data_IF_749995523288
#
_entry.id   IF_749995523288
#
_cell.length_a   1.000
_cell.length_b   1.000
_cell.length_c   1.000
_cell.angle_alpha   90.00
_cell.angle_beta   90.00
_cell.angle_gamma   90.00
#
_symmetry.space_group_name_H-M   'P 1'
#
loop_
_entity.id
_entity.type
_entity.pdbx_description
1 polymer ?
#
# COMPACT_ATOMS: atom_id res chain seq x y z
N UNK A 1 13.09 -11.33 -7.95
CA UNK A 1 12.72 -10.91 -6.55
C UNK A 1 12.19 -10.23 -6.59
N UNK A 2 10.31 -10.22 -5.67
CA UNK A 2 9.42 -9.37 -5.97
C UNK A 2 9.42 -7.84 -5.55
N UNK A 3 8.31 -7.55 -5.70
CA UNK A 3 8.76 -5.49 -4.93
C UNK A 3 8.38 -5.62 -3.46
N UNK A 4 7.50 -7.05 -2.55
CA UNK A 4 7.32 -7.08 -1.15
C UNK A 4 8.70 -7.53 -0.71
N UNK A 5 9.64 -8.40 -1.45
CA UNK A 5 10.93 -8.62 -0.95
C UNK A 5 11.99 -7.61 -0.63
N UNK A 6 11.80 -6.74 -1.85
CA UNK A 6 12.26 -5.22 -1.95
C UNK A 6 12.01 -4.53 -0.71
N UNK A 7 10.83 -4.12 -0.61
CA UNK A 7 10.32 -3.66 1.02
C UNK A 7 10.79 -4.27 1.49
N UNK A 8 11.14 -5.49 2.05
CA UNK A 8 11.07 -5.76 2.93
C UNK A 8 12.36 -6.09 3.63
N UNK A 9 13.52 -6.19 2.00
CA UNK A 9 15.05 -5.76 2.67
C UNK A 9 15.35 -3.99 2.98
N UNK A 10 14.82 -3.27 2.58
CA UNK A 10 14.55 -1.96 2.82
C UNK A 10 14.23 -1.46 4.33
N UNK A 11 13.03 -2.52 5.07
CA UNK A 11 12.83 -2.29 6.61
C UNK A 11 13.46 -2.69 7.39
N UNK A 12 14.03 -3.85 6.70
CA UNK A 12 15.30 -4.38 7.54
C UNK A 12 16.49 -4.00 7.97
N UNK A 13 16.99 -3.29 6.84
CA UNK A 13 17.92 -2.66 6.56
C UNK A 13 18.10 -1.30 7.48
N UNK A 14 16.98 -0.68 7.09
CA UNK A 14 16.71 0.55 7.65
C UNK A 14 15.67 0.78 9.11
N UNK A 15 15.51 -0.22 9.58
CA UNK A 15 14.55 -0.58 10.75
C UNK A 15 14.85 0.68 11.89
N UNK A 16 15.72 0.86 12.30
CA UNK A 16 15.76 2.30 13.02
C UNK A 16 16.28 3.65 12.32
N UNK A 17 15.74 4.42 12.48
CA UNK A 17 16.46 5.81 11.96
C UNK A 17 16.89 6.74 12.52
N UNK A 18 18.34 6.48 12.97
CA UNK A 18 18.87 7.54 14.31
C UNK A 18 19.65 8.63 13.83
N UNK A 19 20.10 8.76 12.48
CA UNK A 19 20.88 9.91 11.58
C UNK A 19 20.65 10.17 10.49
N UNK A 20 21.28 11.48 10.25
CA UNK A 20 21.47 12.23 8.46
C UNK A 20 22.02 10.97 7.59
N UNK A 21 23.24 10.42 8.16
CA UNK A 21 23.76 9.26 7.14
C UNK A 21 22.56 8.45 6.58
N UNK A 22 22.20 7.88 7.87
CA UNK A 22 21.35 6.51 7.37
C UNK A 22 20.46 7.22 6.65
N UNK A 23 19.71 8.43 6.57
CA UNK A 23 18.50 9.20 5.90
C UNK A 23 19.27 9.38 4.28
N UNK A 24 20.45 9.79 3.69
CA UNK A 24 20.89 9.59 2.83
C UNK A 24 20.94 8.31 1.76
N UNK A 25 21.24 7.27 2.90
CA UNK A 25 21.48 6.42 2.02
C UNK A 25 20.17 5.24 1.88
N UNK A 26 19.53 5.79 2.85
CA UNK A 26 17.61 4.73 2.23
C UNK A 26 17.15 5.99 1.25
N UNK A 27 17.54 7.22 1.52
CA UNK A 27 17.02 8.07 0.01
C UNK A 27 17.57 7.23 -1.10
N UNK A 28 18.85 7.32 -1.26
CA UNK A 28 19.78 6.87 -2.43
C UNK A 28 19.07 5.60 -2.94
N UNK A 29 18.36 4.53 -2.01
CA UNK A 29 18.49 2.98 -1.83
C UNK A 29 17.27 3.37 -2.88
N UNK A 30 15.96 4.16 -2.19
CA UNK A 30 14.63 4.12 -2.58
C UNK A 30 14.51 5.01 -4.03
N UNK A 31 15.28 6.07 -4.18
CA UNK A 31 15.53 6.43 -5.50
C UNK A 31 16.09 5.86 -6.67
N UNK A 32 17.38 5.26 -6.10
CA UNK A 32 17.74 4.20 -7.11
C UNK A 32 16.96 2.50 -7.31
N UNK A 33 16.63 2.09 -6.33
CA UNK A 33 15.86 1.29 -6.80
C UNK A 33 14.22 0.76 -6.91
N UNK A 34 13.89 1.98 -5.79
CA UNK A 34 11.94 2.09 -6.19
C UNK A 34 11.48 3.20 -7.27
N UNK A 35 12.51 3.96 -7.67
CA UNK A 35 12.66 5.09 -8.44
C UNK A 35 11.44 6.04 -7.82
N UNK A 36 11.28 6.65 -6.56
CA UNK A 36 11.40 7.26 -5.76
C UNK A 36 11.31 8.73 -6.26
N UNK A 37 10.27 9.31 -6.41
CA UNK A 37 10.39 10.55 -6.85
C UNK A 37 10.25 12.29 -5.69
N UNK A 38 10.19 11.12 -4.29
CA UNK A 38 10.07 12.28 -3.76
C UNK A 38 10.12 11.83 -2.25
N UNK A 39 11.44 11.75 -1.33
CA UNK A 39 11.47 11.09 -0.01
C UNK A 39 11.52 12.19 0.89
N UNK A 40 10.82 12.68 1.43
CA UNK A 40 10.49 13.68 2.65
C UNK A 40 10.94 12.69 4.22
N UNK A 41 11.99 13.14 5.04
CA UNK A 41 11.49 12.71 6.70
C UNK A 41 11.08 13.90 7.87
N UNK A 42 9.65 13.87 7.70
CA UNK A 42 9.21 14.87 8.73
C UNK A 42 7.92 14.02 8.74
N UNK A 43 7.93 14.29 10.80
CA UNK A 43 6.70 13.76 11.37
C UNK A 43 5.42 14.88 11.15
N UNK A 44 4.24 13.78 10.59
CA UNK A 44 3.63 14.44 10.51
C UNK A 44 2.06 13.57 11.13
N UNK A 45 1.39 14.41 11.75
CA UNK A 45 0.06 13.62 12.46
C UNK A 45 -0.60 13.47 11.30
N UNK A 46 -1.54 11.89 11.30
CA UNK A 46 -2.02 11.12 10.67
C UNK A 46 -3.35 10.59 11.63
N UNK A 47 -4.31 10.30 11.05
CA UNK A 47 -5.27 9.61 11.62
C UNK A 47 -5.40 8.37 12.41
N UNK A 48 -4.35 7.88 11.81
CA UNK A 48 -3.65 6.31 12.87
C UNK A 48 -2.09 6.72 13.70
N UNK A 49 -1.44 7.85 13.65
CA UNK A 49 -0.58 7.88 14.10
C UNK A 49 0.37 8.84 13.63
N UNK A 50 1.72 9.39 14.16
CA UNK A 50 2.84 10.41 13.53
C UNK A 50 3.36 9.14 12.68
N UNK A 51 3.28 9.71 10.97
CA UNK A 51 4.08 9.26 10.44
C UNK A 51 5.69 10.36 10.37
N UNK A 52 6.58 9.20 9.47
CA UNK A 52 8.17 9.86 9.82
C UNK A 52 8.88 9.89 8.82
N UNK A 53 8.26 9.23 7.59
CA UNK A 53 8.88 9.11 5.93
C UNK A 53 7.82 9.59 5.11
N UNK A 54 7.70 10.40 4.04
CA UNK A 54 6.56 10.26 3.49
C UNK A 54 7.39 9.75 2.17
N UNK A 55 7.11 9.10 1.24
CA UNK A 55 7.82 8.38 0.12
C UNK A 55 7.02 8.57 -0.96
N UNK A 56 7.18 9.19 -2.00
CA UNK A 56 6.46 9.13 -3.78
C UNK A 56 7.12 8.04 -4.45
N UNK A 57 5.91 7.03 -5.07
CA UNK A 57 6.75 5.77 -5.71
C UNK A 57 5.54 5.96 -6.95
N UNK A 58 6.64 6.27 -8.27
CA UNK A 58 5.66 5.98 -9.73
C UNK A 58 5.30 4.82 -9.29
N UNK A 59 3.79 4.56 -9.57
CA UNK A 59 3.00 3.47 -9.92
C UNK A 59 2.23 3.49 -11.19
N UNK A 60 3.33 2.53 -12.37
CA UNK A 60 3.11 2.25 -13.54
C UNK A 60 1.83 1.32 -13.66
N UNK A 61 0.50 1.72 -14.53
CA UNK A 61 -0.10 0.91 -14.80
C UNK A 61 -1.57 1.12 -13.50
N UNK A 62 -1.67 1.86 -12.82
CA UNK A 62 -2.58 2.04 -11.63
C UNK A 62 -4.13 2.76 -11.95
N UNK A 63 -3.41 3.70 -13.29
CA UNK A 63 -4.54 4.28 -13.28
C UNK A 63 -5.48 3.82 -14.49
N UNK A 64 -5.14 2.31 -15.08
CA UNK A 64 -6.51 1.57 -15.50
C UNK A 64 -6.91 0.87 -14.12
N UNK A 65 -6.65 0.67 -13.11
CA UNK A 65 -7.95 0.28 -12.24
C UNK A 65 -8.57 1.62 -11.51
N UNK A 66 -8.43 3.05 -11.51
CA UNK A 66 -9.01 3.74 -11.50
C UNK A 66 -10.69 3.89 -12.28
N UNK A 67 -11.47 4.12 -11.25
CA UNK A 67 -12.96 4.34 -11.94
C UNK A 67 -12.73 6.08 -12.01
N UNK A 68 -11.81 6.61 -12.70
CA UNK A 68 -12.42 7.86 -13.20
C UNK A 68 -13.30 7.89 -14.26
N UNK A 69 -14.61 8.90 -13.28
CA UNK A 69 -15.57 9.19 -14.80
C UNK A 69 -14.86 10.92 -14.66
N UNK A 70 -14.16 10.56 -15.69
CA UNK A 70 -13.47 11.64 -15.93
C UNK A 70 -13.78 13.04 -16.47
N UNK A 71 -14.99 13.22 -16.54
CA UNK A 71 -15.44 14.30 -16.08
C UNK A 71 -15.96 15.09 -14.90
N UNK A 72 -15.42 14.39 -13.34
CA UNK A 72 -15.89 15.37 -12.07
C UNK A 72 -15.26 15.70 -11.15
N UNK A 73 -13.58 15.08 -11.45
CA UNK A 73 -12.68 15.27 -10.60
C UNK A 73 -11.08 15.25 -10.54
N UNK A 74 -11.03 17.30 -10.67
CA UNK A 74 -9.45 17.18 -10.99
C UNK A 74 -8.59 17.03 -9.21
N UNK A 75 -8.11 15.90 -9.38
CA UNK A 75 -6.93 15.61 -8.36
C UNK A 75 -6.17 16.17 -8.96
N UNK A 76 -5.67 17.16 -8.36
CA UNK A 76 -4.21 17.90 -8.58
C UNK A 76 -3.10 16.55 -9.18
N UNK A 77 -3.40 16.58 -10.22
CA UNK A 77 -2.10 15.69 -11.02
C UNK A 77 -0.69 16.06 -10.79
N UNK A 78 0.08 15.19 -9.46
CA UNK A 78 1.83 15.86 -9.65
C UNK A 78 2.35 15.26 -11.22
N UNK A 79 2.76 15.73 -11.87
CA UNK A 79 3.32 15.62 -13.55
C UNK A 79 4.23 14.75 -12.76
N UNK A 80 5.20 15.49 -12.13
CA UNK A 80 6.89 14.84 -11.61
C UNK A 80 6.39 13.49 -11.14
N UNK A 81 5.46 12.87 -10.79
CA UNK A 81 5.16 11.56 -10.19
C UNK A 81 4.99 10.44 -11.55
N UNK A 82 4.88 10.90 -12.39
CA UNK A 82 4.26 10.11 -13.43
C UNK A 82 5.29 9.20 -14.66
N UNK A 83 6.72 10.01 -14.32
CA UNK A 83 7.87 9.84 -15.31
C UNK A 83 8.22 8.48 -14.77
N UNK A 84 7.45 7.08 -14.76
CA UNK A 84 8.20 6.01 -14.62
C UNK A 84 9.20 6.01 -15.67
N UNK A 85 10.50 5.31 -15.36
CA UNK A 85 11.75 4.94 -16.27
C UNK A 85 11.70 3.60 -16.61
N UNK A 86 11.32 2.86 -17.61
CA UNK A 86 11.41 1.75 -17.84
C UNK A 86 12.58 1.32 -17.98
N UNK A 87 13.12 -0.05 -16.53
CA UNK A 87 13.99 -0.50 -16.52
C UNK A 87 14.67 -1.63 -17.53
N UNK A 88 15.47 -2.12 -17.85
CA UNK A 88 15.20 -3.62 -18.61
C UNK A 88 14.42 -3.36 -19.91
N UNK A 89 14.92 -2.76 -21.07
CA UNK A 89 14.12 -2.73 -22.34
C UNK A 89 12.39 -2.67 -22.02
N UNK A 90 11.92 -2.54 -21.21
CA UNK A 90 10.36 -2.87 -20.98
C UNK A 90 9.58 -1.09 -22.16
N UNK A 91 8.86 -1.52 -22.44
CA UNK A 91 7.92 -0.15 -23.01
C UNK A 91 7.58 0.67 -21.99
N UNK A 92 8.24 2.07 -22.17
CA UNK A 92 7.92 3.22 -21.31
C UNK A 92 6.07 3.39 -21.09
N UNK A 93 5.18 3.13 -20.14
CA UNK A 93 3.74 3.22 -20.46
C UNK A 93 3.19 4.63 -20.64
N UNK A 94 2.11 5.04 -21.41
CA UNK A 94 1.82 6.39 -21.52
C UNK A 94 1.57 6.51 -20.19
N UNK A 95 2.01 8.35 -20.21
CA UNK A 95 1.76 9.28 -19.18
C UNK A 95 0.01 9.01 -18.29
N UNK A 96 -0.52 8.53 -19.48
CA UNK A 96 -2.39 8.78 -19.15
C UNK A 96 -2.47 7.27 -18.08
N UNK A 97 -1.78 6.43 -18.41
CA UNK A 97 -2.00 5.10 -17.48
C UNK A 97 -0.89 4.93 -16.37
N UNK A 98 0.50 5.95 -15.95
CA UNK A 98 0.60 5.98 -14.71
C UNK A 98 -0.03 7.04 -13.64
N UNK A 99 -0.05 6.02 -12.48
CA UNK A 99 -0.74 6.98 -11.18
C UNK A 99 0.50 6.93 -10.07
N UNK A 100 0.65 7.44 -8.86
CA UNK A 100 1.48 7.28 -8.09
C UNK A 100 0.86 6.60 -6.96
N UNK A 101 1.87 6.09 -5.87
CA UNK A 101 1.71 5.63 -4.55
C UNK A 101 2.45 6.61 -3.57
N UNK A 102 1.67 6.82 -2.37
CA UNK A 102 2.44 7.64 -1.17
C UNK A 102 2.88 6.61 -0.21
N UNK A 103 3.73 6.02 0.05
CA UNK A 103 4.42 4.95 1.27
C UNK A 103 4.28 5.84 2.27
N UNK A 104 3.96 5.61 2.98
CA UNK A 104 4.39 6.58 4.67
C UNK A 104 5.25 4.92 5.81
N UNK A 105 5.77 5.75 5.76
CA UNK A 105 6.77 4.60 6.91
C UNK A 105 6.36 5.44 8.25
N UNK A 106 6.08 4.62 9.25
CA UNK A 106 5.62 4.59 11.09
C UNK A 106 6.65 4.09 11.42
N UNK A 107 7.18 4.46 12.81
CA UNK A 107 7.85 4.42 13.64
C UNK A 107 7.01 4.59 14.72
N UNK A 108 7.58 3.48 15.64
CA UNK A 108 6.15 3.95 17.30
C UNK A 108 6.96 4.48 17.85
N UNK A 109 5.66 5.42 18.74
CA UNK A 109 5.52 6.78 18.82
C UNK A 109 6.53 7.69 19.50
N UNK A 110 8.28 7.58 19.67
CA UNK A 110 9.17 8.40 19.63
C UNK A 110 10.14 8.53 18.95
N UNK A 111 10.17 9.95 18.70
CA UNK A 111 11.48 10.48 17.93
C UNK A 111 12.07 11.01 19.18
N UNK A 112 13.99 11.08 18.81
CA UNK A 112 14.21 10.28 18.00
C UNK A 112 13.26 8.66 17.68
N UNK A 113 13.28 8.00 16.84
CA UNK A 113 13.07 6.62 17.12
C UNK A 113 13.79 5.59 17.45
N UNK A 114 13.35 5.12 18.72
CA UNK A 114 14.29 3.76 18.88
C UNK A 114 13.88 2.71 19.23
N UNK A 115 12.99 2.51 18.15
CA UNK A 115 12.32 1.21 17.98
C UNK A 115 12.13 0.92 16.60
N UNK A 116 11.80 -0.13 16.06
CA UNK A 116 11.53 -0.94 14.35
C UNK A 116 10.57 0.28 13.66
N UNK A 117 10.59 0.47 12.74
CA UNK A 117 9.26 0.92 11.79
C UNK A 117 8.39 -0.44 12.05
N UNK A 118 6.80 -0.02 12.72
CA UNK A 118 5.65 -1.46 12.72
C UNK A 118 4.97 -1.02 11.74
N UNK A 119 4.55 -0.09 11.37
CA UNK A 119 3.86 -0.22 10.00
C UNK A 119 4.06 0.60 8.91
N UNK A 120 3.72 0.10 7.36
CA UNK A 120 3.71 0.90 5.93
C UNK A 120 2.69 1.36 5.74
N UNK A 121 1.92 2.01 5.29
CA UNK A 121 0.99 2.53 4.75
C UNK A 121 1.47 3.14 3.24
N UNK A 122 -0.10 2.69 2.15
CA UNK A 122 0.23 2.93 0.83
C UNK A 122 -1.01 3.87 0.28
N UNK A 123 -1.09 5.15 0.11
CA UNK A 123 -1.86 5.70 -0.37
C UNK A 123 -2.07 6.27 -1.89
N UNK A 124 -3.27 5.40 -2.79
CA UNK A 124 -3.07 5.50 -3.81
C UNK A 124 -3.50 7.00 -4.56
N UNK A 125 -3.11 7.25 -5.68
CA UNK A 125 -3.59 8.44 -6.22
C UNK A 125 -4.73 8.61 -6.60
N UNK A 126 -5.42 7.29 -6.49
CA UNK A 126 -6.96 6.96 -7.28
C UNK A 126 -7.76 5.27 -6.23
N UNK A 127 -8.84 5.86 -5.97
CA UNK A 127 -9.73 4.76 -5.59
C UNK A 127 -9.61 3.86 -6.83
N UNK A 128 -9.32 2.37 -5.65
CA UNK A 128 -8.71 1.22 -6.28
C UNK A 128 -10.62 0.40 -6.23
N UNK A 129 -11.08 -0.13 -7.16
CA UNK A 129 -12.23 -0.78 -6.89
C UNK A 129 -12.20 -2.16 -5.90
N UNK A 130 -13.22 -2.15 -5.14
CA UNK A 130 -13.17 -3.15 -4.42
C UNK A 130 -13.97 -4.43 -5.22
N UNK A 131 -13.42 -6.01 -5.39
CA UNK A 131 -14.20 -6.94 -5.64
C UNK A 131 -15.46 -7.01 -5.49
N UNK A 132 -16.30 -7.34 -6.49
CA UNK A 132 -17.71 -7.43 -6.75
C UNK A 132 -18.15 -8.18 -5.38
N UNK A 133 -19.24 -7.59 -4.55
CA UNK A 133 -19.66 -8.50 -3.30
C UNK A 133 -20.30 -9.75 -3.93
N UNK A 134 -19.74 -10.84 -3.32
CA UNK A 134 -20.55 -12.35 -2.81
C UNK A 134 -21.02 -12.11 -1.83
N UNK A 135 -22.70 -12.72 -2.14
CA UNK A 135 -23.67 -12.28 -1.11
C UNK A 135 -23.65 -13.47 0.39
N UNK A 136 -22.69 -13.49 0.73
CA UNK A 136 -22.35 -14.18 2.07
C UNK A 136 -22.07 -13.16 3.25
N UNK A 137 -23.09 -12.42 3.18
CA UNK A 137 -23.08 -11.42 4.40
C UNK A 137 -23.21 -12.26 5.78
N UNK A 138 -22.07 -11.94 7.14
CA UNK A 138 -22.23 -12.74 8.00
C UNK A 138 -23.33 -11.54 8.90
N UNK A 139 -24.46 -11.90 9.02
CA UNK A 139 -25.50 -11.17 9.41
C UNK A 139 -25.51 -10.75 10.64
N UNK A 140 -24.89 -11.47 11.23
CA UNK A 140 -24.76 -11.77 13.19
C UNK A 140 -23.18 -10.88 13.55
N UNK A 141 -22.76 -10.37 12.44
CA UNK A 141 -21.22 -9.83 12.62
C UNK A 141 -21.43 -8.30 11.84
N UNK A 142 -22.44 -7.64 11.18
CA UNK A 142 -22.57 -6.71 10.57
C UNK A 142 -21.71 -6.67 9.67
N UNK A 143 -20.73 -7.47 8.80
CA UNK A 143 -19.61 -7.91 8.21
C UNK A 143 -19.84 -8.59 7.27
N UNK A 144 -19.55 -8.13 5.50
CA UNK A 144 -19.42 -8.67 4.30
C UNK A 144 -17.85 -9.32 4.73
N UNK A 145 -18.18 -10.45 4.05
CA UNK A 145 -16.70 -11.50 3.52
C UNK A 145 -17.03 -11.73 2.05
N UNK A 146 -15.88 -11.77 1.23
CA UNK A 146 -15.61 -11.44 -0.32
C UNK A 146 -14.41 -12.43 0.01
N UNK A 147 -14.70 -14.32 -0.83
CA UNK A 147 -13.57 -14.48 -1.06
C UNK A 147 -13.01 -14.49 -2.17
N UNK A 148 -11.93 -14.68 -2.32
CA UNK A 148 -10.68 -14.34 -3.83
C UNK A 148 -10.17 -15.97 -3.34
N UNK A 149 -9.17 -16.04 -4.75
CA UNK A 149 -7.90 -17.19 -4.57
C UNK A 149 -7.38 -17.03 -4.07
N UNK A 150 -7.11 -16.14 -3.64
CA UNK A 150 -5.56 -15.94 -2.67
C UNK A 150 -5.78 -15.73 -1.21
N UNK A 151 -7.13 -14.97 -1.08
CA UNK A 151 -7.08 -14.60 0.23
C UNK A 151 -9.17 -14.71 0.45
N UNK A 152 -9.19 -13.50 1.63
CA UNK A 152 -10.68 -12.94 1.79
C UNK A 152 -10.19 -11.57 2.17
N UNK A 153 -11.60 -10.97 1.99
CA UNK A 153 -11.61 -9.18 2.59
C UNK A 153 -12.93 -9.46 2.88
N UNK A 154 -12.91 -8.58 4.14
CA UNK A 154 -13.89 -8.44 5.25
C UNK A 154 -14.14 -6.64 5.19
N UNK A 155 -14.84 -6.32 5.49
CA UNK A 155 -15.63 -4.71 5.79
C UNK A 155 -16.89 -4.81 6.56
N UNK A 156 -17.01 -3.49 7.50
CA UNK A 156 -18.26 -3.32 8.38
C UNK A 156 -19.23 -2.84 7.40
N UNK A 157 -20.13 -3.18 7.41
CA UNK A 157 -21.88 -2.15 6.87
C UNK A 157 -21.82 -0.97 7.27
N UNK A 158 -21.55 0.00 8.80
CA UNK A 158 -22.00 0.72 9.31
C UNK A 158 -20.61 1.71 9.41
N UNK A 159 -19.01 1.37 8.70
CA UNK A 159 -17.96 1.92 9.05
C UNK A 159 -17.51 2.27 7.48
N UNK A 160 -16.63 3.30 7.18
CA UNK A 160 -16.42 4.06 6.60
C UNK A 160 -14.98 3.72 6.35
N UNK A 161 -13.97 3.38 7.29
CA UNK A 161 -12.71 2.93 7.28
C UNK A 161 -12.39 1.62 8.05
N UNK A 162 -12.84 0.56 8.43
CA UNK A 162 -12.61 -1.11 8.71
C UNK A 162 -13.25 -1.97 8.12
N UNK A 163 -12.03 -2.30 7.04
CA UNK A 163 -11.74 -3.46 6.02
C UNK A 163 -10.57 -4.02 6.10
N UNK A 164 -10.43 -5.26 6.01
CA UNK A 164 -9.05 -6.00 5.75
C UNK A 164 -9.36 -7.29 4.92
N UNK A 165 -8.08 -7.60 4.11
CA UNK A 165 -7.55 -8.58 3.55
C UNK A 165 -6.72 -9.47 4.62
N UNK A 166 -7.19 -10.42 4.40
CA UNK A 166 -6.70 -11.80 4.90
C UNK A 166 -6.60 -12.81 3.67
N UNK A 167 -4.87 -13.35 3.64
CA UNK A 167 -4.52 -14.17 2.60
C UNK A 167 -4.73 -15.52 3.54
N UNK A 168 -4.77 -16.26 2.33
CA UNK A 168 -5.24 -17.88 2.78
C UNK A 168 -3.63 -18.96 3.10
N UNK A 169 -2.60 -17.80 2.64
CA UNK A 169 -1.49 -18.18 3.22
C UNK A 169 -0.73 -18.16 5.02
N UNK A 170 -2.40 -17.18 5.43
CA UNK A 170 -1.57 -17.51 6.65
C UNK A 170 -2.68 -18.57 7.59
N UNK A 171 -2.52 -19.37 7.80
CA UNK A 171 -2.80 -20.37 8.69
C UNK A 171 -4.22 -20.24 9.87
N UNK A 172 -5.21 -21.02 10.01
CA UNK A 172 -6.40 -20.75 10.74
C UNK A 172 -5.45 -21.05 12.24
N UNK A 173 -4.30 -21.63 12.28
CA UNK A 173 -3.64 -21.85 13.61
C UNK A 173 -2.79 -20.58 13.79
N UNK A 174 -2.33 -19.61 13.28
CA UNK A 174 -1.62 -18.48 13.49
C UNK A 174 -3.07 -17.83 13.65
N UNK A 175 -3.23 -17.11 14.70
CA UNK A 175 -4.69 -16.88 15.52
C UNK A 175 -4.96 -15.81 14.59
N UNK A 176 -6.02 -15.18 13.93
CA UNK A 176 -6.74 -13.89 13.17
C UNK A 176 -6.09 -12.99 13.76
N UNK A 177 -4.70 -13.11 14.51
CA UNK A 177 -4.20 -11.50 15.22
C UNK A 177 -4.63 -10.36 14.00
N UNK A 178 -4.93 -9.08 14.36
CA UNK A 178 -4.97 -7.86 13.16
C UNK A 178 -3.62 -7.84 13.23
N UNK A 179 -2.80 -8.07 13.78
CA UNK A 179 -1.10 -7.99 13.00
C UNK A 179 -0.84 -8.73 11.90
N UNK A 180 -1.28 -9.37 11.74
CA UNK A 180 -1.42 -10.23 10.22
C UNK A 180 -2.12 -9.90 8.91
N UNK A 181 -2.72 -9.41 9.14
CA UNK A 181 -3.83 -8.65 8.04
C UNK A 181 -2.88 -7.52 7.34
N UNK A 182 -3.59 -6.67 6.03
CA UNK A 182 -3.60 -5.79 5.70
C UNK A 182 -5.30 -4.84 6.16
N UNK A 183 -4.74 -3.74 6.88
CA UNK A 183 -5.99 -3.01 6.61
C UNK A 183 -5.90 -2.29 5.38
N UNK A 184 -7.51 -1.63 5.14
CA UNK A 184 -8.03 -0.80 3.62
C UNK A 184 -8.93 0.24 4.60
N UNK A 185 -8.76 1.20 3.98
CA UNK A 185 -9.88 2.32 4.40
C UNK A 185 -10.71 2.17 2.87
N UNK A 186 -12.07 1.84 3.37
CA UNK A 186 -13.16 1.21 2.55
C UNK A 186 -14.29 2.31 2.48
N UNK A 187 -14.79 3.10 1.27
CA UNK A 187 -16.33 4.11 1.61
C UNK A 187 -17.12 3.32 1.43
N UNK A 188 -17.95 2.87 2.52
CA UNK A 188 -19.17 2.32 2.45
C UNK A 188 -19.97 2.60 1.36
N UNK A 189 -19.71 3.59 0.75
CA UNK A 189 -20.98 4.05 -0.44
C UNK A 189 -20.37 3.40 -1.75
N UNK A 190 -18.96 3.17 -1.85
CA UNK A 190 -18.41 3.08 -2.89
C UNK A 190 -17.47 1.87 -3.58
N UNK A 191 -17.48 1.08 -2.49
CA UNK A 191 -17.19 -0.39 -3.09
C UNK A 191 -15.42 0.02 -3.73
N UNK A 192 -14.74 0.64 -2.67
CA UNK A 192 -12.98 1.29 -3.20
C UNK A 192 -12.15 1.43 -2.02
N UNK A 193 -11.45 1.57 -2.42
CA UNK A 193 -10.08 1.16 -1.46
C UNK A 193 -8.87 2.44 -1.85
N UNK A 194 -9.19 3.36 -0.80
CA UNK A 194 -7.67 4.71 -1.31
C UNK A 194 -6.84 4.25 -0.53
N UNK A 195 -6.23 3.87 0.23
CA UNK A 195 -5.17 3.08 0.86
C UNK A 195 -5.21 2.22 1.55
N UNK A 196 -3.92 1.69 2.12
CA UNK A 196 -3.37 0.18 2.45
C UNK A 196 -2.71 0.07 3.71
N UNK A 197 -2.51 -0.45 4.66
CA UNK A 197 -1.95 -0.56 5.95
C UNK A 197 -1.73 -1.84 6.07
N UNK A 198 -0.16 -2.28 6.27
CA UNK A 198 0.54 -3.19 6.38
C UNK A 198 1.37 -3.33 7.42
N UNK A 199 1.26 -4.36 8.34
CA UNK A 199 2.45 -4.65 9.09
C UNK A 199 3.77 -5.36 8.84
N UNK A 200 4.65 -4.20 9.18
CA UNK A 200 6.14 -4.44 8.40
C UNK A 200 7.05 -6.46 8.64
N UNK A 201 6.20 -7.01 9.62
CA UNK A 201 6.07 -8.41 9.99
C UNK A 201 6.01 -8.98 9.10
N UNK A 202 4.96 -9.01 8.09
CA UNK A 202 3.93 -9.49 7.67
C UNK A 202 4.74 -9.76 5.89
N UNK A 203 5.61 -8.52 5.59
CA UNK A 203 6.67 -8.64 4.75
C UNK A 203 7.42 -9.70 4.31
N UNK A 204 7.68 -10.15 3.09
CA UNK A 204 8.02 -11.38 2.91
C UNK A 204 7.22 -12.37 3.17
N UNK A 205 6.14 -12.72 3.38
CA UNK A 205 5.10 -14.03 3.74
C UNK A 205 4.38 -13.80 2.14
N UNK A 206 4.24 -13.18 1.22
CA UNK A 206 3.51 -13.13 -0.14
C UNK A 206 2.06 -12.35 -0.29
N UNK A 207 1.77 -11.60 1.08
CA UNK A 207 0.33 -11.43 1.68
C UNK A 207 0.34 -9.78 0.97
N UNK A 208 1.47 -9.01 0.67
CA UNK A 208 1.09 -7.72 -0.45
C UNK A 208 1.06 -7.73 -1.48
N UNK A 209 1.56 -8.90 -2.11
CA UNK A 209 1.18 -9.55 -3.52
C UNK A 209 0.21 -10.36 -3.97
N UNK A 210 -0.30 -11.31 -2.56
CA UNK A 210 -1.95 -11.70 -2.94
C UNK A 210 -2.83 -10.73 -2.92
N UNK A 211 -2.71 -9.90 -2.36
CA UNK A 211 -3.60 -8.78 -2.21
C UNK A 211 -3.46 -7.75 -3.75
N UNK A 212 -2.48 -7.56 -4.14
CA UNK A 212 -2.59 -7.01 -5.27
C UNK A 212 -2.74 -7.92 -6.33
N UNK A 213 -2.92 -9.09 -6.31
CA UNK A 213 -3.38 -10.04 -7.41
C UNK A 213 -4.77 -10.37 -7.12
N UNK A 214 -5.03 -10.15 -6.05
CA UNK A 214 -6.93 -10.35 -5.82
C UNK A 214 -7.68 -9.22 -6.11
N UNK A 215 -6.94 -7.97 -6.15
CA UNK A 215 -7.94 -6.70 -6.71
C UNK A 215 -7.26 -6.54 -8.17
N UNK A 216 -6.43 -7.56 -8.80
CA UNK A 216 -6.25 -7.46 -10.17
C UNK A 216 -5.31 -6.63 -10.72
N UNK A 217 -4.02 -5.64 -9.71
CA UNK A 217 -3.41 -4.66 -9.92
C UNK A 217 -2.41 -5.83 -10.74
N UNK A 218 -1.98 -5.41 -11.84
CA UNK A 218 -0.85 -6.14 -12.99
C UNK A 218 0.34 -5.20 -12.94
N UNK A 219 0.85 -4.00 -12.21
CA UNK A 219 1.50 -3.34 -12.04
C UNK A 219 2.98 -3.56 -11.17
N UNK A 220 2.72 -4.35 -10.15
CA UNK A 220 3.46 -4.39 -9.14
C UNK A 220 5.08 -4.42 -9.29
N UNK A 221 5.00 -5.67 -10.74
CA UNK A 221 6.51 -5.83 -10.96
C UNK A 221 7.29 -4.45 -11.83
N UNK A 222 6.46 -3.93 -11.80
CA UNK A 222 6.69 -2.53 -12.68
C UNK A 222 7.24 -1.22 -11.50
N UNK A 223 7.05 -1.94 -10.41
CA UNK A 223 7.22 -0.66 -8.89
C UNK A 223 8.69 -1.19 -8.51
N UNK A 224 10.08 -1.99 -9.35
CA UNK A 224 11.24 -2.30 -9.83
C UNK A 224 12.03 -1.77 -10.52
#
# INVERSE_FOLDING_TARGET
MTFEDKLKELTDTYNVFPNLTQQEAMTKTLIETFQATEVKYEQAEDWDGPTTCTIMLPAPGLRTYCNIDTKSQPNPWRKEAITYQSKNTQPTLPLAENGWIAMYLRYKKEFPPTESIDQIRFSFSCDINFPQFDANADLNRRRYRYKTQNGEFYAYWDEDVDASYLSNKISEGYQRDTANRIHLSQTIRGGKISWIGINQKTLGLGILTDFFEDIGYQGLEKLL
#
